data_IF_750503633572
#
_entry.id   IF_750503633572
#
_cell.length_a   1.000
_cell.length_b   1.000
_cell.length_c   1.000
_cell.angle_alpha   90.00
_cell.angle_beta   90.00
_cell.angle_gamma   90.00
#
_symmetry.space_group_name_H-M   'P 1'
#
loop_
_entity.id
_entity.type
_entity.pdbx_description
1 polymer ?
#
# COMPACT_ATOMS: atom_id res chain seq x y z
N UNK A 1 7.87 -13.90 -3.18
CA UNK A 1 7.10 -13.30 -2.03
C UNK A 1 7.44 -12.54 -1.02
N UNK A 2 6.63 -11.66 0.21
CA UNK A 2 6.75 -11.18 1.26
C UNK A 2 8.15 -12.24 2.32
N UNK A 3 8.51 -11.87 3.16
CA UNK A 3 8.85 -12.57 4.46
C UNK A 3 7.40 -12.76 5.19
N UNK A 4 7.33 -13.81 5.64
CA UNK A 4 6.01 -14.32 6.22
C UNK A 4 6.83 -15.48 7.92
N UNK A 5 7.10 -14.58 8.93
CA UNK A 5 7.28 -15.62 9.92
C UNK A 5 6.32 -16.72 10.75
N UNK A 6 5.01 -16.35 9.62
CA UNK A 6 4.16 -17.68 10.27
C UNK A 6 4.07 -18.55 9.38
N UNK A 7 4.53 -18.58 8.12
CA UNK A 7 5.02 -19.52 7.07
C UNK A 7 3.43 -20.10 6.40
N UNK A 8 2.79 -19.52 6.13
CA UNK A 8 1.21 -19.24 5.84
C UNK A 8 1.67 -19.39 4.29
N UNK A 9 2.68 -18.49 4.01
CA UNK A 9 2.82 -18.72 1.98
C UNK A 9 3.73 -20.22 2.05
N UNK A 10 4.47 -20.81 2.87
CA UNK A 10 4.88 -22.22 2.73
C UNK A 10 3.84 -23.29 2.74
N UNK A 11 2.84 -23.00 2.99
CA UNK A 11 1.78 -23.66 3.86
C UNK A 11 0.94 -23.99 2.63
N UNK A 12 0.59 -22.55 1.81
CA UNK A 12 -0.02 -22.35 0.51
C UNK A 12 0.22 -23.39 -0.63
N UNK A 13 1.81 -23.05 -0.50
CA UNK A 13 2.73 -23.86 -1.87
C UNK A 13 2.62 -24.79 -1.62
N UNK A 14 2.94 -25.40 -0.26
CA UNK A 14 2.81 -27.35 -0.36
C UNK A 14 1.61 -27.91 -0.39
N UNK A 15 0.58 -27.21 -0.19
CA UNK A 15 -0.52 -27.66 -0.65
C UNK A 15 -0.94 -27.28 -2.40
N UNK A 16 -0.62 -26.65 -2.75
CA UNK A 16 -0.61 -26.84 -4.44
C UNK A 16 0.53 -28.00 -4.52
N UNK A 17 1.68 -27.56 -4.16
CA UNK A 17 2.41 -28.92 -4.47
C UNK A 17 2.20 -30.43 -4.36
N UNK A 18 1.55 -30.48 -3.10
CA UNK A 18 0.49 -31.73 -3.16
C UNK A 18 -0.48 -32.56 -4.24
N UNK A 19 -0.88 -31.16 -4.58
CA UNK A 19 -1.86 -31.36 -5.47
C UNK A 19 -2.02 -31.75 -6.62
N UNK A 20 -0.47 -30.85 -6.85
CA UNK A 20 0.02 -30.88 -8.83
C UNK A 20 1.32 -31.25 -8.64
N UNK A 21 1.31 -32.53 -8.96
CA UNK A 21 3.20 -32.92 -8.90
C UNK A 21 3.64 -32.46 -10.21
N UNK A 22 2.66 -32.22 -11.01
CA UNK A 22 3.09 -32.21 -12.55
C UNK A 22 3.86 -30.81 -12.76
N UNK A 23 3.31 -29.91 -12.10
CA UNK A 23 3.41 -28.71 -11.77
C UNK A 23 3.51 -27.64 -10.07
N UNK A 24 5.34 -28.25 -9.58
CA UNK A 24 5.85 -27.53 -8.43
C UNK A 24 6.08 -26.55 -8.66
N UNK A 25 5.61 -25.81 -7.25
CA UNK A 25 6.28 -24.50 -6.80
C UNK A 25 7.50 -24.38 -6.52
N UNK A 26 8.45 -23.18 -6.61
CA UNK A 26 9.08 -23.08 -5.79
C UNK A 26 9.33 -21.28 -5.04
N UNK A 27 8.94 -21.07 -3.71
CA UNK A 27 9.47 -19.78 -3.38
C UNK A 27 10.68 -19.44 -3.38
N UNK A 28 10.51 -18.19 -3.46
CA UNK A 28 11.52 -17.13 -3.06
C UNK A 28 11.13 -16.19 -2.43
N UNK A 29 11.80 -16.02 -0.96
CA UNK A 29 11.52 -14.89 -0.28
C UNK A 29 12.59 -13.71 -0.96
N UNK A 30 11.64 -12.65 -0.97
CA UNK A 30 12.37 -11.23 -1.32
C UNK A 30 12.76 -10.05 -0.54
N UNK A 31 12.85 -9.20 -0.27
CA UNK A 31 13.34 -8.46 0.51
C UNK A 31 12.06 -7.71 0.95
N UNK A 32 11.72 -7.20 2.47
CA UNK A 32 10.46 -6.75 2.89
C UNK A 32 9.60 -5.44 2.40
N UNK A 33 11.01 -4.55 1.93
CA UNK A 33 10.55 -3.31 1.42
C UNK A 33 10.13 -3.31 0.10
N UNK A 34 9.32 -2.62 -0.27
CA UNK A 34 8.25 -2.92 -2.04
C UNK A 34 9.48 -2.11 -2.71
N UNK A 35 10.10 -1.56 -2.49
CA UNK A 35 11.05 -0.49 -3.52
C UNK A 35 12.23 -2.13 -4.12
N UNK A 36 12.61 -2.37 -2.41
CA UNK A 36 14.25 -3.29 -3.06
C UNK A 36 13.45 -4.28 -3.55
N UNK A 37 11.95 -5.17 -3.51
CA UNK A 37 11.72 -5.98 -4.53
C UNK A 37 11.19 -5.96 -5.64
N UNK A 38 10.65 -4.49 -5.94
CA UNK A 38 10.77 -4.63 -7.39
C UNK A 38 12.39 -3.69 -8.22
N UNK A 39 13.28 -3.48 -7.41
CA UNK A 39 14.46 -3.84 -7.76
C UNK A 39 14.96 -5.03 -8.65
N UNK A 40 14.68 -6.33 -7.24
CA UNK A 40 14.76 -7.70 -7.46
C UNK A 40 14.38 -7.96 -8.79
N UNK A 41 13.29 -7.70 -8.82
CA UNK A 41 12.20 -8.37 -10.11
C UNK A 41 12.41 -7.92 -11.33
N UNK A 42 12.71 -6.30 -11.60
CA UNK A 42 13.21 -5.50 -12.24
C UNK A 42 14.81 -5.84 -13.05
N UNK A 43 15.85 -6.05 -11.96
CA UNK A 43 16.92 -6.97 -12.63
C UNK A 43 17.03 -8.16 -13.13
N UNK A 44 16.21 -9.08 -12.64
CA UNK A 44 15.60 -10.26 -13.06
C UNK A 44 15.58 -10.28 -14.89
N UNK A 45 14.03 -9.61 -14.99
CA UNK A 45 13.80 -9.03 -16.24
C UNK A 45 14.04 -8.68 -17.07
N UNK A 46 15.20 -7.53 -16.68
CA UNK A 46 16.31 -7.17 -17.44
C UNK A 46 17.88 -8.17 -17.84
N UNK A 47 17.60 -8.78 -17.59
CA UNK A 47 18.44 -9.51 -17.99
C UNK A 47 18.14 -11.08 -19.04
N UNK A 48 17.35 -11.07 -19.08
CA UNK A 48 15.95 -12.04 -20.09
C UNK A 48 16.09 -13.34 -19.33
N UNK A 49 16.98 -13.88 -18.09
CA UNK A 49 17.21 -14.92 -17.98
C UNK A 49 16.05 -15.99 -17.07
N UNK A 50 14.91 -15.52 -17.10
CA UNK A 50 13.65 -16.30 -16.65
C UNK A 50 13.68 -16.85 -14.76
N UNK A 51 14.32 -15.20 -14.32
CA UNK A 51 14.26 -15.53 -12.93
C UNK A 51 13.26 -16.01 -12.41
N UNK A 52 12.25 -15.46 -12.44
CA UNK A 52 10.83 -15.89 -12.00
C UNK A 52 9.57 -16.18 -13.12
N UNK A 53 8.96 -17.53 -12.28
CA UNK A 53 7.71 -17.61 -13.56
C UNK A 53 6.40 -16.95 -13.02
N UNK A 54 6.38 -16.79 -12.11
CA UNK A 54 5.13 -16.14 -10.91
C UNK A 54 5.60 -14.79 -10.16
N UNK A 55 5.20 -13.67 -10.28
CA UNK A 55 5.61 -12.75 -9.78
C UNK A 55 4.78 -12.19 -8.58
N UNK A 56 4.98 -12.21 -7.43
CA UNK A 56 4.10 -11.24 -6.64
C UNK A 56 3.98 -9.68 -6.19
N UNK A 57 3.11 -9.23 -7.39
CA UNK A 57 3.02 -8.00 -7.69
C UNK A 57 2.41 -7.00 -7.16
N UNK A 58 2.85 -6.31 -6.59
CA UNK A 58 2.15 -4.93 -5.97
C UNK A 58 1.39 -3.82 -7.24
N UNK A 59 0.42 -3.52 -6.54
CA UNK A 59 -0.68 -2.95 -7.81
C UNK A 59 -0.12 -1.50 -8.83
N UNK A 60 1.28 -1.05 -8.18
CA UNK A 60 1.97 -0.19 -8.98
C UNK A 60 2.82 -0.39 -9.81
N UNK A 61 3.30 -1.84 -10.29
CA UNK A 61 4.45 -1.92 -10.82
C UNK A 61 3.56 -2.35 -12.16
N UNK A 62 2.11 -2.49 -12.40
CA UNK A 62 1.65 -3.10 -13.35
C UNK A 62 2.26 -2.51 -14.62
N UNK A 63 1.82 -0.90 -15.09
CA UNK A 63 1.98 -0.12 -15.51
C UNK A 63 3.35 -0.11 -16.24
N UNK A 64 4.50 -0.42 -15.39
CA UNK A 64 5.92 -0.45 -15.81
C UNK A 64 6.40 -2.08 -16.09
N UNK A 65 5.81 -2.77 -15.71
CA UNK A 65 6.22 -4.08 -15.90
C UNK A 65 5.37 -4.56 -17.39
N UNK A 66 4.31 -4.01 -17.64
CA UNK A 66 3.52 -4.49 -18.92
C UNK A 66 4.12 -3.71 -20.03
N UNK A 67 4.80 -2.13 -19.54
CA UNK A 67 5.49 -0.93 -20.74
C UNK A 67 6.68 -1.95 -21.22
N UNK A 68 7.31 -2.28 -20.35
CA UNK A 68 8.76 -3.26 -20.48
C UNK A 68 8.55 -4.52 -21.09
N UNK A 69 6.82 -5.20 -21.14
CA UNK A 69 6.89 -6.26 -21.63
C UNK A 69 7.16 -7.43 -21.26
N UNK A 70 7.25 -7.18 -19.78
CA UNK A 70 7.59 -8.46 -19.03
C UNK A 70 6.92 -9.36 -18.51
N UNK A 71 5.04 -9.12 -18.36
CA UNK A 71 4.33 -9.69 -17.87
C UNK A 71 3.32 -10.16 -19.33
N UNK A 72 2.93 -11.59 -19.04
CA UNK A 72 1.90 -12.14 -20.18
C UNK A 72 0.57 -11.61 -20.17
N UNK A 73 -0.59 -11.31 -20.59
CA UNK A 73 -1.70 -10.74 -20.98
C UNK A 73 -2.76 -12.07 -20.30
N UNK A 74 -3.21 -11.60 -19.21
CA UNK A 74 -4.20 -12.92 -18.60
C UNK A 74 -5.52 -12.56 -18.66
N UNK A 75 -6.13 -12.09 -19.90
CA UNK A 75 -7.19 -11.28 -19.88
C UNK A 75 -8.28 -12.31 -20.26
N UNK A 76 -7.65 -13.30 -21.35
CA UNK A 76 -8.71 -14.79 -21.59
C UNK A 76 -8.25 -15.59 -20.56
N UNK A 77 -7.63 -15.81 -18.90
CA UNK A 77 -7.80 -16.87 -18.99
C UNK A 77 -8.06 -16.76 -17.20
N UNK A 78 -8.99 -15.63 -16.86
CA UNK A 78 -9.80 -15.58 -15.82
C UNK A 78 -10.82 -15.59 -16.41
N UNK A 79 -11.87 -16.67 -15.43
CA UNK A 79 -13.13 -16.72 -16.38
C UNK A 79 -13.82 -15.70 -15.72
N UNK A 80 -14.98 -15.25 -16.55
CA UNK A 80 -16.06 -14.00 -16.40
C UNK A 80 -16.83 -14.31 -14.47
N UNK A 81 -16.95 -15.43 -14.48
CA UNK A 81 -17.50 -15.77 -13.16
C UNK A 81 -16.80 -15.34 -12.12
N UNK A 82 -15.34 -15.49 -11.85
CA UNK A 82 -14.46 -14.97 -10.73
C UNK A 82 -14.43 -13.92 -11.42
N UNK A 83 -14.42 -13.25 -12.34
CA UNK A 83 -13.82 -11.84 -12.76
C UNK A 83 -14.88 -11.05 -11.89
N UNK A 84 -15.80 -11.17 -11.99
CA UNK A 84 -17.48 -10.71 -10.92
C UNK A 84 -17.08 -10.61 -9.46
N UNK A 85 -16.68 -11.48 -8.94
CA UNK A 85 -16.34 -11.53 -7.96
C UNK A 85 -15.08 -10.71 -7.31
N UNK A 86 -13.93 -10.45 -7.94
CA UNK A 86 -12.69 -9.50 -7.27
C UNK A 86 -13.41 -8.23 -7.40
N UNK A 87 -12.97 -7.33 -6.64
CA UNK A 87 -12.83 -6.00 -6.43
C UNK A 87 -12.65 -5.30 -7.75
N UNK A 88 -13.45 -4.24 -7.71
CA UNK A 88 -13.52 -3.53 -9.33
C UNK A 88 -12.12 -3.12 -9.66
N UNK A 89 -12.00 -1.96 -8.53
CA UNK A 89 -11.10 -1.08 -8.56
C UNK A 89 -9.64 -2.22 -8.37
N UNK A 90 -9.30 -3.04 -7.89
CA UNK A 90 -8.30 -4.13 -7.57
C UNK A 90 -8.20 -4.42 -9.05
N UNK A 91 -9.14 -5.29 -10.10
CA UNK A 91 -8.99 -5.86 -11.21
C UNK A 91 -8.43 -4.45 -11.97
N UNK A 92 -9.18 -3.35 -12.30
CA UNK A 92 -7.96 -2.15 -12.37
C UNK A 92 -7.07 -2.00 -12.32
N UNK A 93 -6.77 -2.06 -11.11
CA UNK A 93 -5.08 -2.30 -10.61
C UNK A 93 -4.01 -3.28 -11.02
N UNK A 94 -4.65 -4.20 -11.62
CA UNK A 94 -4.34 -5.33 -12.13
C UNK A 94 -4.63 -5.14 -13.95
N UNK A 95 -4.57 -4.21 -14.34
CA UNK A 95 -5.08 -3.91 -15.52
C UNK A 95 -4.18 -2.74 -16.12
N UNK A 96 -3.39 -3.00 -17.25
CA UNK A 96 -3.14 -1.75 -18.34
C UNK A 96 -3.55 -2.25 -19.34
N UNK A 97 -4.13 -0.37 -20.33
CA UNK A 97 -4.44 -0.38 -21.35
C UNK A 97 -5.54 -1.43 -22.16
N UNK A 98 -6.23 -1.61 -20.81
CA UNK A 98 -7.56 -2.39 -20.79
C UNK A 98 -7.59 -4.00 -20.84
N UNK A 99 -6.24 -4.48 -20.69
CA UNK A 99 -5.77 -5.97 -20.50
C UNK A 99 -5.54 -6.43 -19.11
N UNK A 100 -5.73 -7.10 -18.70
CA UNK A 100 -5.42 -7.94 -17.73
C UNK A 100 -3.95 -8.62 -17.07
N UNK A 101 -2.94 -7.99 -16.46
CA UNK A 101 -1.60 -8.52 -16.37
C UNK A 101 -1.74 -9.10 -14.74
N UNK A 102 -2.15 -8.87 -13.75
CA UNK A 102 -2.30 -9.04 -12.31
C UNK A 102 -3.51 -9.92 -11.83
N UNK A 103 -3.43 -10.97 -11.79
CA UNK A 103 -4.93 -11.31 -10.60
C UNK A 103 -4.71 -11.34 -9.17
N UNK A 104 -5.58 -10.45 -8.84
CA UNK A 104 -5.95 -9.81 -7.43
C UNK A 104 -5.69 -10.94 -6.69
N UNK A 105 -4.92 -10.76 -5.37
CA UNK A 105 -4.89 -11.38 -4.28
C UNK A 105 -5.51 -11.23 -2.93
N UNK A 106 -4.91 -10.16 -2.14
CA UNK A 106 -5.52 -8.93 -1.76
C UNK A 106 -5.72 -7.93 -1.62
N UNK A 107 -6.42 -7.15 -1.34
CA UNK A 107 -6.79 -5.40 -0.89
C UNK A 107 -6.21 -4.78 0.33
N UNK A 108 -5.93 -3.75 0.28
CA UNK A 108 -5.88 -3.24 1.54
C UNK A 108 -5.72 -1.26 1.26
N UNK A 109 -5.99 -0.59 2.41
CA UNK A 109 -6.28 0.61 2.14
C UNK A 109 -5.66 1.36 2.84
N UNK A 110 -4.88 2.69 3.43
CA UNK A 110 -5.01 3.64 4.31
C UNK A 110 -6.01 4.03 5.66
N UNK A 111 -5.90 3.58 6.93
CA UNK A 111 -7.18 3.89 7.93
C UNK A 111 -6.36 4.50 9.19
N UNK A 112 -7.02 5.05 9.68
CA UNK A 112 -6.66 5.85 10.97
C UNK A 112 -6.91 4.67 12.19
N UNK A 113 -6.11 4.12 12.84
CA UNK A 113 -6.16 3.59 13.87
C UNK A 113 -6.29 4.53 15.36
N UNK A 114 -7.21 4.36 16.17
CA UNK A 114 -7.19 5.13 17.40
C UNK A 114 -7.55 4.07 18.48
N UNK A 115 -6.97 4.82 19.85
CA UNK A 115 -7.22 3.64 21.35
C UNK A 115 -9.08 4.52 21.45
N UNK A 116 -9.23 3.79 21.32
CA UNK A 116 -10.70 4.07 22.17
C UNK A 116 -11.39 3.93 23.23
N UNK A 117 -10.12 3.41 24.28
CA UNK A 117 -10.18 3.10 25.93
C UNK A 117 -9.88 4.88 26.09
N UNK A 118 -9.01 5.30 25.53
CA UNK A 118 -8.74 6.96 25.40
C UNK A 118 -9.52 7.98 24.86
N UNK A 119 -10.39 7.67 23.96
CA UNK A 119 -10.84 8.74 23.00
C UNK A 119 -11.92 8.25 22.74
N UNK A 120 -12.87 9.05 23.21
CA UNK A 120 -14.46 8.43 23.12
C UNK A 120 -14.87 9.06 21.85
N UNK A 121 -14.32 9.73 21.06
CA UNK A 121 -14.64 10.28 19.84
C UNK A 121 -13.49 10.58 19.11
N UNK A 122 -14.06 10.00 17.54
CA UNK A 122 -12.36 10.27 16.35
C UNK A 122 -12.13 11.59 15.67
N UNK A 123 -10.98 11.45 15.80
CA UNK A 123 -11.16 12.85 14.70
C UNK A 123 -11.42 12.80 13.23
N UNK A 124 -12.04 13.70 12.91
CA UNK A 124 -12.59 13.68 11.47
C UNK A 124 -11.88 14.91 10.53
N UNK A 125 -10.88 15.49 11.37
CA UNK A 125 -10.28 16.41 10.34
C UNK A 125 -8.57 16.59 10.66
N UNK A 126 -8.16 17.39 10.00
CA UNK A 126 -6.29 17.48 10.32
C UNK A 126 -6.17 18.18 11.73
N UNK A 127 -7.31 19.14 11.93
CA UNK A 127 -7.19 19.80 12.97
C UNK A 127 -7.85 19.16 14.12
N UNK A 128 -8.82 18.15 14.42
CA UNK A 128 -9.04 17.41 15.56
C UNK A 128 -8.04 16.88 15.82
N UNK A 129 -7.33 16.03 14.12
CA UNK A 129 -6.19 14.82 14.91
C UNK A 129 -5.10 15.68 15.54
N UNK A 130 -4.77 16.70 15.69
CA UNK A 130 -3.84 17.55 16.32
C UNK A 130 -4.29 17.93 17.63
N UNK A 131 -5.39 18.56 17.54
CA UNK A 131 -5.94 18.91 18.84
C UNK A 131 -6.32 17.35 20.11
N UNK A 132 -6.56 16.44 19.25
CA UNK A 132 -6.52 15.09 20.56
C UNK A 132 -5.54 14.68 20.26
N UNK A 133 -4.31 14.48 19.57
CA UNK A 133 -3.21 14.01 19.68
C UNK A 133 -2.55 15.03 20.60
N UNK A 134 -2.68 16.12 21.08
CA UNK A 134 -2.10 17.19 21.95
C UNK A 134 -2.88 16.51 23.18
N UNK A 135 -3.97 16.03 23.15
CA UNK A 135 -4.88 16.36 24.38
C UNK A 135 -4.57 15.04 25.24
N UNK A 136 -4.34 14.06 24.38
CA UNK A 136 -3.93 12.29 24.75
C UNK A 136 -2.70 11.55 24.79
N UNK A 137 -1.41 12.16 24.59
CA UNK A 137 -0.41 12.50 24.65
C UNK A 137 0.18 12.53 25.91
N UNK A 138 1.19 11.90 26.22
CA UNK A 138 2.04 12.01 27.57
C UNK A 138 3.35 11.45 27.62
N UNK A 139 3.83 11.29 28.97
CA UNK A 139 5.20 10.81 28.75
C UNK A 139 5.69 9.48 28.12
N UNK A 140 5.08 8.50 28.24
CA UNK A 140 5.02 7.06 27.58
C UNK A 140 4.34 7.19 26.35
N UNK A 141 3.50 8.28 25.73
CA UNK A 141 2.12 7.89 24.22
C UNK A 141 2.63 9.24 23.52
N UNK A 142 2.21 8.81 22.48
CA UNK A 142 2.66 10.12 21.16
C UNK A 142 1.52 9.63 21.01
N UNK A 143 1.08 11.25 20.57
CA UNK A 143 -0.66 11.83 19.96
C UNK A 143 -0.55 10.69 18.36
N UNK A 144 0.50 10.75 17.65
CA UNK A 144 0.17 9.60 15.79
C UNK A 144 1.26 9.49 15.98
N UNK A 145 1.17 8.01 15.19
CA UNK A 145 2.28 7.82 14.27
C UNK A 145 1.92 6.95 13.09
N UNK A 146 2.86 7.27 11.92
CA UNK A 146 2.95 7.39 10.68
C UNK A 146 4.11 6.44 9.96
N UNK A 147 4.37 6.27 8.56
CA UNK A 147 5.61 5.83 8.18
C UNK A 147 6.25 7.35 7.34
N UNK A 148 7.42 7.68 7.75
CA UNK A 148 7.86 9.01 7.27
C UNK A 148 9.41 8.44 6.85
N UNK A 149 9.64 6.86 7.03
CA UNK A 149 10.86 6.44 6.25
C UNK A 149 11.30 6.88 4.69
N UNK A 150 12.00 7.10 4.00
CA UNK A 150 12.29 7.56 2.99
C UNK A 150 11.47 6.37 1.83
N UNK A 151 10.85 6.00 1.70
CA UNK A 151 10.62 4.66 0.63
C UNK A 151 8.69 4.96 0.31
N UNK A 152 8.34 4.01 -0.57
CA UNK A 152 6.65 4.18 -0.43
C UNK A 152 5.66 4.61 -0.13
N UNK A 153 6.15 3.95 1.25
CA UNK A 153 5.17 4.78 2.55
C UNK A 153 4.92 5.72 2.71
N UNK A 154 6.12 6.58 2.70
CA UNK A 154 6.17 8.19 3.03
C UNK A 154 4.85 8.55 1.58
N UNK A 155 5.63 7.87 0.37
CA UNK A 155 4.30 8.66 -0.65
C UNK A 155 3.12 8.56 -0.36
N UNK A 156 2.48 7.16 0.02
CA UNK A 156 1.25 6.76 0.32
C UNK A 156 0.55 7.83 1.80
N UNK A 157 1.37 7.56 2.53
CA UNK A 157 1.02 8.59 3.79
C UNK A 157 1.11 10.52 3.06
N UNK A 158 1.93 10.85 2.44
CA UNK A 158 1.51 11.96 1.71
C UNK A 158 0.51 12.42 0.77
N UNK A 159 0.08 11.39 -0.01
CA UNK A 159 -0.72 11.52 -0.90
C UNK A 159 -2.28 11.65 -0.33
N UNK A 160 -2.38 10.40 0.98
CA UNK A 160 -3.19 10.85 1.95
C UNK A 160 -4.14 12.01 2.33
N UNK A 161 -2.57 12.52 3.00
CA UNK A 161 -2.91 13.85 3.33
C UNK A 161 -3.22 14.68 2.17
N UNK A 162 -2.39 15.26 0.88
CA UNK A 162 -2.66 15.61 0.01
C UNK A 162 -3.99 15.48 -0.94
N UNK A 163 -4.46 14.61 -0.59
CA UNK A 163 -5.64 14.46 -1.19
C UNK A 163 -6.68 14.83 0.03
N UNK A 164 -6.53 14.72 1.25
CA UNK A 164 -7.66 15.14 2.02
C UNK A 164 -7.63 16.65 1.96
N UNK A 165 -6.49 17.52 1.71
CA UNK A 165 -6.31 18.59 1.55
C UNK A 165 -6.95 18.67 -0.38
N UNK A 166 -7.84 18.30 -0.85
CA UNK A 166 -8.66 18.07 -2.08
C UNK A 166 -7.22 18.10 -3.12
N UNK A 167 -5.98 18.42 -3.04
CA UNK A 167 -4.86 18.26 -4.12
C UNK A 167 -4.71 17.24 -4.42
N UNK A 168 -3.77 16.93 -5.68
CA UNK A 168 -3.86 15.82 -6.37
C UNK A 168 -1.99 15.85 -7.02
N UNK A 169 -1.53 14.41 -6.85
CA UNK A 169 -0.25 14.54 -7.71
C UNK A 169 0.27 14.42 -9.54
N UNK A 170 -0.46 13.81 -9.66
CA UNK A 170 -0.17 13.02 -10.90
C UNK A 170 -1.40 12.47 -11.99
N UNK A 171 -2.11 13.59 -12.87
CA UNK A 171 -3.26 12.99 -13.86
C UNK A 171 -2.54 11.96 -14.86
N UNK A 172 -2.76 10.16 -14.76
CA UNK A 172 -2.57 9.69 -15.39
C UNK A 172 -2.92 9.66 -16.61
N UNK A 173 -3.53 10.71 -17.34
CA UNK A 173 -4.09 10.83 -18.68
C UNK A 173 -3.57 11.72 -19.25
N UNK A 174 -3.47 12.54 -18.65
CA UNK A 174 -2.72 14.20 -19.39
C UNK A 174 -1.25 14.44 -18.90
N UNK A 175 -1.14 13.50 -17.88
CA UNK A 175 0.53 13.74 -17.08
C UNK A 175 0.97 15.08 -16.51
N UNK A 176 -0.50 16.13 -16.54
CA UNK A 176 -0.36 16.87 -15.38
C UNK A 176 0.10 16.85 -14.21
N UNK A 177 1.19 17.54 -13.78
CA UNK A 177 1.39 17.52 -12.12
C UNK A 177 1.32 18.92 -11.49
N UNK A 178 0.62 18.64 -10.28
CA UNK A 178 -0.04 19.48 -9.12
C UNK A 178 0.67 19.53 -7.96
N UNK A 179 1.68 19.21 -7.79
CA UNK A 179 2.71 19.18 -6.49
C UNK A 179 3.05 20.60 -6.06
N UNK A 180 3.00 21.81 -7.26
CA UNK A 180 3.39 23.08 -6.80
C UNK A 180 2.18 23.73 -6.52
N UNK A 181 0.97 22.97 -6.63
CA UNK A 181 -0.48 23.86 -5.98
C UNK A 181 -0.23 24.35 -4.55
N UNK A 182 -1.10 24.93 -3.85
CA UNK A 182 -1.04 25.24 -2.50
C UNK A 182 -1.86 24.42 -1.92
N UNK A 183 -2.42 23.43 -1.65
CA UNK A 183 -2.88 21.81 -1.34
C UNK A 183 -1.55 20.71 -1.29
N UNK A 184 -0.96 20.85 -2.13
CA UNK A 184 0.34 20.17 -1.85
C UNK A 184 1.48 20.84 -0.99
N UNK A 185 1.23 22.10 -0.47
CA UNK A 185 2.33 22.46 0.18
C UNK A 185 1.28 22.66 1.31
N UNK A 186 -0.10 22.37 1.62
CA UNK A 186 -0.63 22.50 3.17
C UNK A 186 -0.63 20.98 3.37
N UNK A 187 -0.42 20.11 2.82
CA UNK A 187 -0.05 18.65 2.89
C UNK A 187 1.29 18.59 3.75
N UNK A 188 2.43 19.00 2.77
CA UNK A 188 3.86 18.83 3.40
C UNK A 188 3.77 19.68 5.06
N UNK A 189 3.26 20.85 4.56
CA UNK A 189 3.21 21.51 6.18
C UNK A 189 2.63 21.10 7.26
N UNK A 190 1.32 20.37 7.32
CA UNK A 190 1.40 19.24 8.10
C UNK A 190 1.97 18.37 8.84
N UNK A 191 1.69 17.31 7.23
CA UNK A 191 2.94 16.47 8.21
C UNK A 191 4.13 16.74 8.68
N UNK A 192 4.89 17.77 8.13
CA UNK A 192 6.52 18.04 8.73
C UNK A 192 5.64 18.58 10.58
N UNK A 193 4.81 19.75 10.58
CA UNK A 193 4.29 19.88 11.50
C UNK A 193 4.28 19.38 12.87
N UNK A 194 3.85 17.47 12.42
CA UNK A 194 3.48 16.34 13.45
C UNK A 194 4.80 16.42 14.07
N UNK A 195 5.83 16.33 13.50
CA UNK A 195 7.11 16.03 13.51
C UNK A 195 7.67 16.48 15.49
N UNK A 196 8.23 16.13 16.12
CA UNK A 196 8.94 16.55 17.57
C UNK A 196 7.33 17.23 18.07
N UNK A 197 6.24 17.35 18.11
CA UNK A 197 5.43 17.58 18.34
C UNK A 197 4.21 16.41 19.02
N UNK A 198 3.41 16.29 18.25
CA UNK A 198 2.54 15.15 17.96
C UNK A 198 3.18 13.38 17.81
N UNK A 199 3.79 13.29 17.03
CA UNK A 199 5.13 12.43 16.42
C UNK A 199 6.48 12.64 16.98
N UNK A 200 6.65 10.91 17.35
CA UNK A 200 7.87 11.52 17.64
C UNK A 200 9.11 11.51 16.72
N UNK A 201 10.26 12.54 17.15
CA UNK A 201 11.34 13.03 16.26
C UNK A 201 11.81 11.68 15.24
N UNK A 202 11.84 10.35 15.38
CA UNK A 202 12.04 9.25 14.84
C UNK A 202 11.22 8.93 13.45
N UNK A 203 9.87 8.88 13.81
CA UNK A 203 8.69 9.16 12.92
C UNK A 203 9.31 8.83 11.75
N UNK A 204 10.60 9.76 10.92
CA UNK A 204 11.04 9.99 9.49
C UNK A 204 11.78 8.73 9.50
N UNK A 205 12.11 7.91 10.19
CA UNK A 205 13.10 6.64 9.72
C UNK A 205 11.41 5.39 10.07
N UNK A 206 10.47 5.45 10.25
CA UNK A 206 9.89 4.39 10.61
C UNK A 206 9.27 3.92 9.23
N UNK A 207 8.89 2.46 9.02
CA UNK A 207 7.88 2.16 7.75
C UNK A 207 6.73 1.92 8.91
N UNK A 208 6.08 0.29 8.49
CA UNK A 208 4.60 0.16 8.85
C UNK A 208 4.86 -1.10 9.69
N UNK A 209 5.62 -1.98 10.15
CA UNK A 209 6.09 -2.62 11.17
C UNK A 209 6.89 -1.74 12.32
N UNK A 210 7.84 -0.71 12.68
CA UNK A 210 8.05 -0.17 13.76
C UNK A 210 7.09 0.99 14.23
N UNK A 211 6.24 1.62 13.04
CA UNK A 211 4.97 2.23 13.45
C UNK A 211 3.90 1.77 14.30
N UNK A 212 3.36 0.56 13.68
CA UNK A 212 2.59 -0.85 13.98
C UNK A 212 3.27 -1.03 15.55
N UNK A 213 3.85 -1.67 15.75
CA UNK A 213 4.91 -2.71 17.42
C UNK A 213 4.23 -1.14 18.18
N UNK A 214 4.64 0.07 18.17
CA UNK A 214 4.62 1.24 19.02
C UNK A 214 3.14 1.47 19.39
N UNK A 215 2.36 1.23 18.48
CA UNK A 215 1.08 1.54 18.63
C UNK A 215 0.64 0.31 19.50
N UNK A 216 0.94 -0.97 19.14
CA UNK A 216 0.46 -2.32 19.57
C UNK A 216 0.93 -2.19 21.13
N UNK A 217 2.18 -1.89 21.20
CA UNK A 217 3.16 -1.28 22.97
C UNK A 217 2.38 -0.63 23.65
N UNK A 218 1.00 0.10 23.21
CA UNK A 218 0.55 1.11 23.66
C UNK A 218 1.04 2.71 23.88
N UNK A 219 2.22 2.66 22.81
CA UNK A 219 3.07 4.18 22.95
C UNK A 219 2.18 4.94 21.85
N UNK A 220 1.38 5.15 21.94
CA UNK A 220 0.87 6.22 20.76
C UNK A 220 -0.60 5.75 20.91
N UNK A 221 -1.33 6.88 20.86
CA UNK A 221 -2.74 7.03 20.45
C UNK A 221 -3.56 6.74 19.43
N UNK A 222 -3.07 7.10 18.07
CA UNK A 222 -3.02 7.06 16.76
C UNK A 222 -2.26 6.66 16.06
N UNK A 223 -2.12 5.67 14.59
CA UNK A 223 -1.60 5.34 14.27
C UNK A 223 -2.37 5.56 12.77
N UNK A 224 -1.69 5.82 11.50
CA UNK A 224 -1.77 5.64 10.46
C UNK A 224 -1.29 4.46 9.97
N UNK A 225 -1.96 3.35 9.44
CA UNK A 225 -1.15 2.18 9.01
C UNK A 225 -2.57 1.19 7.43
N UNK A 226 -1.80 0.22 7.22
CA UNK A 226 -2.80 -0.52 6.52
C UNK A 226 -3.79 -1.48 7.42
N UNK A 227 -4.90 -2.03 6.43
CA UNK A 227 -6.07 -2.50 7.12
C UNK A 227 -5.60 -3.51 7.79
N UNK A 228 -4.40 -4.17 7.28
CA UNK A 228 -4.01 -5.80 7.86
C UNK A 228 -3.89 -5.54 9.37
N UNK A 229 -3.22 -4.65 10.02
CA UNK A 229 -3.22 -4.33 11.49
C UNK A 229 -4.08 -4.73 11.91
N UNK A 230 -5.65 -4.48 11.48
CA UNK A 230 -6.64 -4.42 12.38
C UNK A 230 -6.59 -6.23 13.06
N UNK A 231 -6.05 -7.40 12.15
CA UNK A 231 -6.24 -8.50 12.74
C UNK A 231 -5.25 -9.04 13.75
N UNK A 232 -3.61 -8.41 13.40
CA UNK A 232 -2.93 -8.21 14.33
C UNK A 232 -3.40 -7.50 15.65
N UNK A 233 -4.10 -5.94 15.98
CA UNK A 233 -4.68 -5.86 17.00
C UNK A 233 -5.38 -6.65 17.68
N UNK A 234 -6.14 -7.90 17.17
CA UNK A 234 -7.32 -8.02 17.76
C UNK A 234 -6.76 -9.90 18.37
N UNK A 235 -5.57 -9.71 18.28
CA UNK A 235 -4.87 -10.88 18.68
C UNK A 235 -4.68 -11.70 20.35
N UNK A 236 -4.43 -12.75 20.57
CA UNK A 236 -4.89 -12.82 22.15
C UNK A 236 -3.94 -12.26 22.73
N UNK A 237 -2.42 -12.42 22.08
CA UNK A 237 -1.28 -11.80 22.48
C UNK A 237 -1.17 -10.41 22.57
N UNK A 238 -1.84 -9.51 21.75
CA UNK A 238 -1.64 -7.93 21.66
C UNK A 238 -2.03 -7.43 22.95
N UNK A 239 -1.42 -6.59 23.26
CA UNK A 239 -1.16 -5.36 24.20
C UNK A 239 -2.81 -4.74 24.20
N UNK A 240 -2.88 -4.17 22.95
CA UNK A 240 -3.69 -3.38 22.62
C UNK A 240 -5.36 -4.17 22.44
N UNK A 241 -5.44 -5.11 22.23
CA UNK A 241 -6.64 -6.08 22.16
C UNK A 241 -7.80 -5.59 22.71
N UNK A 242 -8.90 -5.57 22.27
CA UNK A 242 -10.42 -4.80 22.46
C UNK A 242 -10.45 -3.20 22.34
N UNK A 243 -8.74 -2.68 22.49
CA UNK A 243 -8.70 -1.31 22.77
C UNK A 243 -9.00 -0.14 22.01
N UNK A 244 -8.69 -0.91 20.36
CA UNK A 244 -9.03 -0.20 19.58
C UNK A 244 -9.98 -0.24 18.19
N UNK A 245 -9.99 1.54 17.62
CA UNK A 245 -10.88 1.10 16.77
C UNK A 245 -10.31 1.40 15.55
N UNK A 246 -11.01 1.78 14.07
CA UNK A 246 -10.42 2.40 13.06
C UNK A 246 -11.10 3.06 12.37
N UNK A 247 -10.92 4.03 11.86
CA UNK A 247 -11.53 5.30 11.01
C UNK A 247 -11.31 5.57 9.50
N UNK A 248 -12.02 6.03 8.85
CA UNK A 248 -11.13 6.40 7.45
C UNK A 248 -10.38 7.65 7.77
N UNK A 249 -9.29 8.18 6.87
CA UNK A 249 -8.45 8.90 7.03
C UNK A 249 -8.75 10.69 7.71
N UNK A 250 -8.23 10.83 8.36
CA UNK A 250 -8.84 12.56 8.30
C UNK A 250 -8.82 13.20 7.31
N UNK A 251 -8.92 14.70 7.52
CA UNK A 251 -8.86 15.43 5.49
C UNK A 251 -9.48 16.77 6.21
N UNK A 252 -9.12 17.64 5.25
CA UNK A 252 -9.66 19.34 5.65
C UNK A 252 -11.23 19.83 5.57
N UNK A 253 -11.75 20.89 6.46
CA UNK A 253 -13.25 21.04 6.74
C UNK A 253 -13.62 21.02 5.19
N UNK A 254 -14.87 20.45 5.13
CA UNK A 254 -15.46 20.31 3.73
C UNK A 254 -14.68 19.89 2.37
N UNK A 255 -13.75 19.30 2.88
CA UNK A 255 -13.23 17.72 2.16
C UNK A 255 -13.63 16.80 2.21
N UNK A 256 -13.10 15.63 1.75
CA UNK A 256 -13.32 14.59 1.80
C UNK A 256 -12.34 12.96 2.41
N UNK A 257 -12.26 12.24 2.91
CA UNK A 257 -11.55 11.37 3.69
C UNK A 257 -11.10 10.35 2.15
N UNK A 258 -9.93 10.30 1.88
CA UNK A 258 -9.19 9.43 0.79
C UNK A 258 -8.27 8.55 1.27
N UNK A 259 -7.91 7.30 1.00
CA UNK A 259 -7.03 6.73 1.47
C UNK A 259 -6.34 6.02 0.21
N UNK A 260 -4.91 5.63 0.38
CA UNK A 260 -4.36 5.39 -0.52
C UNK A 260 -4.93 3.45 -0.80
N UNK A 261 -5.31 2.88 -2.47
CA UNK A 261 -5.41 1.68 -2.99
C UNK A 261 -4.12 0.81 -2.13
N UNK A 262 -4.13 0.31 -1.52
CA UNK A 262 -3.20 -1.07 -1.60
C UNK A 262 -3.35 -2.72 -2.00
N UNK A 263 -2.37 -3.00 -2.25
CA UNK A 263 -3.00 -4.84 -2.82
C UNK A 263 -2.11 -5.31 -3.10
N UNK A 264 -1.56 -6.46 -3.10
CA UNK A 264 -0.97 -7.48 -4.23
C UNK A 264 -1.81 -8.60 -4.69
N UNK A 265 -1.05 -8.87 -5.68
CA UNK A 265 -1.67 -9.68 -6.65
C UNK A 265 -0.75 -10.94 -7.18
N UNK A 266 -1.02 -12.03 -7.90
CA UNK A 266 -0.22 -12.79 -9.04
C UNK A 266 -0.16 -12.25 -10.49
N UNK A 267 1.47 -12.03 -11.01
CA UNK A 267 1.14 -11.74 -12.40
C UNK A 267 2.25 -12.89 -13.03
N UNK A 268 2.08 -13.45 -14.28
CA UNK A 268 3.13 -14.30 -14.79
C UNK A 268 3.99 -13.88 -15.64
N UNK A 269 5.32 -14.03 -15.10
CA UNK A 269 6.59 -13.68 -16.22
C UNK A 269 6.34 -14.23 -17.97
N UNK A 270 6.33 -13.22 -18.39
CA UNK A 270 6.32 -13.19 -19.82
C UNK A 270 7.49 -14.35 -20.20
N UNK A 271 8.62 -14.51 -19.70
CA UNK A 271 10.05 -14.96 -19.93
C UNK A 271 9.84 -17.14 -19.30
N UNK A 272 8.54 -17.14 -19.16
CA UNK A 272 8.45 -18.35 -17.87
C UNK A 272 8.52 -19.58 -19.57
N UNK A 273 9.10 -20.45 -19.10
CA UNK A 273 8.35 -21.72 -19.55
C UNK A 273 7.69 -22.74 -19.87
N UNK A 274 6.90 -22.14 -18.57
CA UNK A 274 5.83 -23.33 -18.29
C UNK A 274 4.66 -22.22 -17.81
N UNK A 275 4.02 -21.49 -18.60
CA UNK A 275 3.08 -20.34 -18.41
C UNK A 275 1.89 -21.23 -18.04
N UNK A 276 1.58 -22.97 -18.26
CA UNK A 276 0.25 -23.27 -17.96
C UNK A 276 0.42 -23.75 -16.43
N UNK A 277 1.67 -24.03 -16.03
CA UNK A 277 1.87 -24.69 -14.92
C UNK A 277 1.52 -22.94 -13.58
N UNK A 278 2.37 -21.97 -14.29
CA UNK A 278 2.11 -20.48 -13.44
C UNK A 278 0.45 -20.49 -13.24
N UNK A 279 -0.08 -20.49 -14.54
CA UNK A 279 -1.42 -20.12 -14.49
C UNK A 279 -2.24 -20.93 -13.42
N UNK A 280 -2.21 -22.64 -13.72
CA UNK A 280 -2.70 -23.09 -12.57
C UNK A 280 -2.41 -22.83 -10.96
N UNK A 281 -0.65 -22.64 -10.78
CA UNK A 281 -0.69 -21.70 -9.70
C UNK A 281 -1.66 -20.56 -9.02
N UNK A 282 -1.31 -19.45 -9.91
CA UNK A 282 -2.22 -18.41 -9.79
C UNK A 282 -3.72 -18.55 -9.73
N UNK A 283 -4.41 -19.29 -10.31
CA UNK A 283 -5.64 -19.81 -10.00
C UNK A 283 -5.96 -20.17 -8.88
N UNK A 284 -5.19 -20.99 -8.00
CA UNK A 284 -5.07 -21.65 -7.10
C UNK A 284 -5.18 -20.74 -5.88
N UNK A 285 -4.07 -20.31 -5.96
CA UNK A 285 -3.99 -19.06 -4.53
C UNK A 285 -5.07 -18.17 -4.63
N UNK A 286 -5.74 -17.74 -5.54
CA UNK A 286 -6.36 -16.95 -5.99
C UNK A 286 -7.73 -17.39 -5.38
N UNK A 287 -8.29 -18.28 -5.48
CA UNK A 287 -9.50 -19.06 -5.64
C UNK A 287 -9.69 -18.54 -3.80
N UNK A 288 -11.14 -18.73 -3.74
CA UNK A 288 -12.00 -18.37 -1.82
C UNK A 288 -11.46 -19.13 -1.32
N UNK A 289 -11.25 -20.15 -1.62
CA UNK A 289 -10.64 -21.24 -0.07
C UNK A 289 -9.31 -20.64 0.37
N UNK A 290 -8.46 -20.39 -0.97
CA UNK A 290 -6.78 -20.31 0.09
C UNK A 290 -6.85 -18.74 0.20
N UNK A 291 -7.51 -17.76 -0.13
CA UNK A 291 -7.55 -16.18 0.10
C UNK A 291 -8.18 -15.72 1.33
N UNK A 292 -9.32 -16.98 2.03
CA UNK A 292 -10.00 -17.29 3.24
C UNK A 292 -8.72 -17.54 4.06
N UNK A 293 -8.21 -18.88 4.05
CA UNK A 293 -6.55 -19.49 4.68
C UNK A 293 -6.24 -18.25 5.02
N UNK A 294 -5.19 -17.15 3.95
CA UNK A 294 -4.70 -16.37 3.87
C UNK A 294 -4.83 -15.40 4.82
N UNK A 295 -6.24 -14.88 4.76
CA UNK A 295 -6.62 -13.64 5.53
C UNK A 295 -6.52 -13.83 7.14
N UNK A 296 -7.19 -15.45 7.26
CA UNK A 296 -6.98 -16.14 8.68
C UNK A 296 -6.21 -15.77 9.39
N UNK A 297 -4.85 -15.99 9.12
CA UNK A 297 -3.57 -16.02 9.39
C UNK A 297 -2.85 -14.71 9.23
N UNK A 298 -3.10 -14.00 8.12
CA UNK A 298 -1.90 -13.22 8.19
C UNK A 298 -2.76 -11.56 7.98
N UNK A 299 -4.30 -11.78 8.07
CA UNK A 299 -5.09 -10.30 8.41
C UNK A 299 -5.21 -9.99 6.91
N UNK A 300 -4.37 -10.58 5.92
CA UNK A 300 -4.87 -9.96 4.66
C UNK A 300 -5.81 -10.16 3.99
N UNK A 301 -6.77 -8.75 3.54
CA UNK A 301 -7.95 -8.16 3.23
C UNK A 301 -8.13 -8.98 2.18
N UNK A 302 -8.77 -10.01 1.75
CA UNK A 302 -9.13 -10.80 0.11
C UNK A 302 -9.74 -9.61 -1.07
N UNK A 303 -9.40 -9.39 -2.10
CA UNK A 303 -9.62 -8.97 -2.89
C UNK A 303 -11.00 -9.33 -3.78
N UNK A 304 -11.72 -10.43 -2.63
CA UNK A 304 -13.07 -10.88 -3.74
C UNK A 304 -14.19 -10.32 -3.08
N UNK A 305 -15.03 -9.82 -3.58
CA UNK A 305 -16.40 -9.59 -3.22
C UNK A 305 -17.06 -9.93 -2.11
N UNK A 306 -17.05 -11.09 -2.30
CA UNK A 306 -17.52 -11.95 -1.46
C UNK A 306 -16.60 -12.92 0.02
N UNK A 307 -15.96 -12.06 0.45
CA UNK A 307 -14.88 -12.29 1.25
C UNK A 307 -14.40 -11.08 2.04
N UNK A 308 -14.69 -10.26 1.33
CA UNK A 308 -14.78 -8.53 2.12
C UNK A 308 -15.66 -8.24 3.30
N UNK A 309 -14.91 -8.17 4.60
CA UNK A 309 -16.04 -7.91 5.89
C UNK A 309 -16.60 -6.61 5.39
N UNK A 310 -17.61 -6.35 5.98
CA UNK A 310 -18.81 -5.50 5.70
C UNK A 310 -17.78 -4.36 5.98
N UNK A 311 -17.58 -4.51 7.27
CA UNK A 311 -16.87 -2.78 8.17
C UNK A 311 -15.66 -2.31 7.16
N UNK A 312 -15.09 -3.13 6.73
CA UNK A 312 -14.46 -2.73 5.44
C UNK A 312 -14.51 -2.18 4.09
N UNK A 313 -15.91 -2.73 3.54
CA UNK A 313 -16.60 -1.94 2.60
C UNK A 313 -16.54 -0.10 2.41
N UNK A 314 -16.83 0.30 3.05
CA UNK A 314 -16.88 2.04 3.27
C UNK A 314 -15.39 2.76 3.01
N UNK A 315 -14.29 2.21 3.55
CA UNK A 315 -13.13 2.62 3.37
C UNK A 315 -12.60 1.56 1.81
N UNK A 316 -12.85 0.54 1.45
CA UNK A 316 -12.12 0.30 0.30
C UNK A 316 -12.83 1.17 -1.11
N UNK A 317 -13.83 1.55 -0.82
CA UNK A 317 -15.38 1.98 -1.65
C UNK A 317 -14.28 3.91 -1.73
N UNK A 318 -13.86 4.10 -0.50
CA UNK A 318 -13.24 5.72 -0.21
C UNK A 318 -11.91 5.40 -1.11
N UNK A 319 -10.82 4.54 -0.85
CA UNK A 319 -9.87 3.97 -1.32
C UNK A 319 -10.08 4.17 -2.84
N UNK A 320 -8.63 5.31 -3.52
CA UNK A 320 -7.49 5.67 -4.73
C UNK A 320 -6.77 5.04 -5.08
N UNK A 321 -6.94 4.93 -6.19
CA UNK A 321 -5.44 3.95 -6.74
C UNK A 321 -4.22 5.26 -6.68
N UNK A 322 -3.05 5.15 -6.91
CA UNK A 322 -1.60 5.60 -7.11
C UNK A 322 -2.01 6.45 -8.92
N UNK A 323 -0.96 6.73 -9.51
CA UNK A 323 -1.27 7.49 -10.58
C UNK A 323 -0.62 5.99 -11.36
N UNK A 324 -1.47 5.80 -12.62
CA UNK A 324 -1.34 4.36 -13.18
C UNK A 324 -0.54 4.37 -14.17
N UNK A 325 0.55 4.96 -14.31
CA UNK A 325 1.80 5.01 -15.28
C UNK A 325 3.46 4.26 -14.96
N UNK A 326 3.46 4.38 -16.19
CA UNK A 326 4.89 3.24 -16.32
C UNK A 326 6.19 3.68 -15.90
N UNK A 327 5.82 5.55 -15.61
CA UNK A 327 7.15 5.95 -15.11
C UNK A 327 7.08 5.98 -13.23
N UNK A 328 6.21 5.51 -13.11
CA UNK A 328 5.82 5.52 -11.13
C UNK A 328 7.16 5.06 -10.67
N UNK A 329 7.58 3.85 -10.57
CA UNK A 329 8.62 4.06 -9.98
C UNK A 329 9.80 5.18 -9.65
N UNK A 330 10.08 6.10 -10.87
CA UNK A 330 11.10 6.93 -10.78
C UNK A 330 10.28 8.23 -9.99
N UNK A 331 9.12 8.27 -10.39
CA UNK A 331 8.15 9.73 -9.79
C UNK A 331 7.91 9.47 -8.17
N UNK A 332 8.21 8.66 -7.94
CA UNK A 332 8.27 8.32 -6.33
C UNK A 332 9.34 8.43 -5.85
N UNK A 333 9.99 8.12 -6.10
CA UNK A 333 11.65 8.09 -5.64
C UNK A 333 11.92 9.71 -6.00
N UNK A 334 12.04 10.37 -6.79
CA UNK A 334 11.46 12.30 -6.92
C UNK A 334 10.77 12.90 -5.90
N UNK A 335 10.02 12.10 -6.07
CA UNK A 335 9.22 12.35 -4.80
C UNK A 335 9.29 12.63 -3.56
N UNK A 336 9.95 10.95 -3.13
CA UNK A 336 10.62 10.53 -1.75
C UNK A 336 11.52 11.43 -1.50
N UNK A 337 12.72 11.64 -2.20
CA UNK A 337 13.89 12.32 -2.01
C UNK A 337 13.47 13.69 -1.49
N UNK A 338 12.13 14.46 -2.06
CA UNK A 338 11.97 15.98 -1.82
C UNK A 338 11.57 16.00 -0.92
N UNK A 339 10.48 14.92 -0.24
CA UNK A 339 9.60 14.80 0.60
C UNK A 339 10.49 14.63 1.46
N UNK A 340 11.42 13.71 1.85
CA UNK A 340 12.11 13.53 2.86
C UNK A 340 13.51 14.56 3.34
N UNK A 341 13.77 15.37 2.43
CA UNK A 341 14.13 16.39 2.50
C UNK A 341 13.72 17.53 3.30
N UNK A 342 12.66 17.97 3.12
CA UNK A 342 12.14 19.04 3.46
C UNK A 342 11.65 18.17 4.97
N UNK A 343 11.06 17.46 5.42
CA UNK A 343 11.03 16.51 6.30
C UNK A 343 12.34 16.88 7.80
N UNK A 344 13.43 16.76 7.20
CA UNK A 344 14.66 16.56 7.81
C UNK A 344 15.22 17.86 7.65
N UNK A 345 14.32 19.21 7.39
CA UNK A 345 14.59 20.47 7.63
C UNK A 345 16.04 20.90 6.57
N UNK A 346 16.20 20.26 5.61
CA UNK A 346 17.36 20.59 4.33
C UNK A 346 16.96 21.72 3.10
N UNK A 347 15.62 21.43 3.20
CA UNK A 347 14.87 22.47 2.78
C UNK A 347 13.65 23.22 2.66
N UNK A 348 13.04 23.78 2.05
CA UNK A 348 12.12 24.33 2.70
C UNK A 348 10.47 23.68 1.82
N UNK A 349 9.44 23.34 2.72
CA UNK A 349 8.60 22.87 2.04
C UNK A 349 8.43 23.00 0.43
N UNK A 350 8.05 24.78 0.02
CA UNK A 350 8.03 25.20 -1.09
C UNK A 350 8.78 24.64 -2.26
N UNK A 351 10.38 24.71 -1.57
CA UNK A 351 11.09 24.19 -2.85
C UNK A 351 11.42 22.73 -3.16
N UNK A 352 11.17 22.33 -1.44
CA UNK A 352 11.09 20.36 -2.30
C UNK A 352 9.90 20.16 -3.11
N UNK A 353 8.91 20.74 -3.00
CA UNK A 353 7.50 20.61 -3.95
C UNK A 353 7.97 20.85 -5.40
N UNK A 354 8.47 22.56 -5.39
CA UNK A 354 8.48 23.21 -6.53
C UNK A 354 9.75 22.04 -7.41
N UNK A 355 10.60 21.80 -7.19
CA UNK A 355 11.63 20.99 -7.67
C UNK A 355 11.35 19.23 -8.17
N UNK A 356 10.35 18.74 -6.99
CA UNK A 356 9.77 17.93 -6.97
C UNK A 356 8.34 17.86 -8.00
N UNK A 357 8.02 18.58 -8.24
CA UNK A 357 7.08 18.82 -9.66
C UNK A 357 7.92 19.07 -11.19
N UNK A 358 8.75 19.90 -10.90
CA UNK A 358 9.55 20.19 -12.23
C UNK A 358 10.14 18.71 -12.56
N UNK A 359 10.96 18.25 -11.76
CA UNK A 359 11.53 17.16 -12.03
C UNK A 359 10.53 15.66 -12.43
N UNK A 360 9.11 15.69 -11.80
CA UNK A 360 8.51 14.99 -12.34
C UNK A 360 8.04 15.19 -13.87
N UNK A 361 7.66 16.60 -13.76
CA UNK A 361 7.29 17.06 -15.30
C UNK A 361 8.38 16.59 -16.70
N UNK A 362 9.33 16.88 -16.10
CA UNK A 362 10.77 16.06 -16.89
C UNK A 362 10.89 14.61 -17.32
N UNK A 363 10.34 13.74 -16.40
CA UNK A 363 10.29 12.50 -16.03
C UNK A 363 9.06 11.98 -17.14
N UNK A 364 7.44 12.69 -16.51
CA UNK A 364 6.59 11.92 -17.18
C UNK A 364 6.28 12.45 -19.03
N UNK A 365 7.37 13.79 -19.37
CA UNK A 365 7.08 14.46 -20.69
C UNK A 365 5.49 15.13 -20.88
N UNK A 366 5.56 16.15 -21.82
CA UNK A 366 4.24 16.53 -21.55
C UNK A 366 2.87 15.79 -22.60
#
# INVERSE_FOLDING_TARGET
>A
MEPDGSGTWSDVIQRFNDLHPDARIHMVEGPPATNTREDMYSTAFLSQSGGYDVVFCDVVWVPKFVAAGWLLDLSDRLPAADRQDFLDEDLKAGSYRGRLYRVPAFTDAGVLYYRKDLVADWPATFDDLKKFSERFKDEKRWGFLWQGKQYEGLVTNFLEVLWGYGGDWIDAETKEVFLDRPEALLALQFVKSTIGTISPPGVTTYSEEESRNLFQDGRAVFLRNWLYVWALTAREDSPVKGRVGLVPMVHAPGKTSRATLGGWGFAISRFTSNPEAAWKFVEFITRPDQLQYIHERLGRIPARKSLVPPEFEPILKAARPRPAIPEYAQASDILQRWLSAALADRVSPEFALREAARETRLLVGP
#
